data_IF_897060230886
#
_entry.id   IF_897060230886
#
_cell.length_a   1.000
_cell.length_b   1.000
_cell.length_c   1.000
_cell.angle_alpha   90.00
_cell.angle_beta   90.00
_cell.angle_gamma   90.00
#
_symmetry.space_group_name_H-M   'P 1'
#
loop_
_entity.id
_entity.type
_entity.pdbx_description
1 polymer ?
#
# COMPACT_ATOMS: atom_id res chain seq x y z
N UNK A 1 -13.18 -4.77 13.24
CA UNK A 1 -12.34 -5.07 14.46
C UNK A 1 -11.07 -3.96 14.38
N UNK A 2 -10.28 -4.65 13.39
CA UNK A 2 -9.10 -3.71 12.59
C UNK A 2 -8.89 -2.75 11.65
N UNK A 3 -9.57 -2.28 11.28
CA UNK A 3 -9.97 -1.80 10.34
C UNK A 3 -9.55 -1.74 8.88
N UNK A 4 -9.28 -2.98 9.26
CA UNK A 4 -9.17 -3.39 7.44
C UNK A 4 -10.55 -3.57 6.66
N UNK A 5 -10.63 -3.16 5.14
CA UNK A 5 -11.96 -3.00 4.06
C UNK A 5 -11.29 -3.88 3.27
N UNK A 6 -12.21 -5.04 3.13
CA UNK A 6 -12.10 -5.93 2.22
C UNK A 6 -12.91 -6.20 1.03
N UNK A 7 -12.22 -6.51 -0.09
CA UNK A 7 -13.37 -6.77 -1.19
C UNK A 7 -13.23 -8.00 -1.36
N UNK A 8 -14.61 -8.54 -2.02
CA UNK A 8 -14.81 -9.95 -2.14
C UNK A 8 -14.55 -10.66 -3.37
N UNK A 9 -13.99 -11.27 -4.12
CA UNK A 9 -14.11 -12.04 -5.04
C UNK A 9 -14.77 -12.98 -5.52
N UNK A 10 -15.51 -13.21 -6.59
CA UNK A 10 -16.22 -14.38 -6.55
C UNK A 10 -15.06 -15.79 -7.03
N UNK A 11 -14.76 -16.66 -7.05
CA UNK A 11 -14.01 -18.15 -7.64
C UNK A 11 -13.50 -17.97 -8.94
N UNK A 12 -13.41 -17.20 -9.44
CA UNK A 12 -13.09 -17.05 -11.15
C UNK A 12 -11.78 -16.20 -11.42
N UNK A 13 -10.60 -17.52 -11.62
CA UNK A 13 -9.42 -16.75 -11.97
C UNK A 13 -8.98 -17.82 -13.33
N UNK A 14 -8.97 -17.01 -14.39
CA UNK A 14 -8.19 -17.02 -15.58
C UNK A 14 -9.49 -18.49 -16.48
N UNK A 15 -10.73 -18.20 -16.17
CA UNK A 15 -11.83 -19.32 -16.58
C UNK A 15 -11.94 -19.21 -18.17
N UNK A 16 -11.05 -17.77 -18.61
CA UNK A 16 -10.95 -18.16 -20.45
C UNK A 16 -9.93 -19.96 -20.81
N UNK A 17 -9.51 -19.89 -19.57
CA UNK A 17 -8.16 -21.46 -20.48
C UNK A 17 -9.57 -22.60 -19.76
N UNK A 18 -10.72 -22.74 -19.39
CA UNK A 18 -11.76 -23.67 -19.26
C UNK A 18 -12.91 -23.76 -20.06
N UNK A 19 -13.48 -24.65 -20.14
CA UNK A 19 -15.04 -24.67 -21.25
C UNK A 19 -15.55 -24.99 -20.07
N UNK A 20 -16.60 -24.06 -19.71
CA UNK A 20 -18.18 -24.33 -19.33
C UNK A 20 -19.34 -24.69 -20.19
N UNK A 21 -19.64 -25.91 -20.31
CA UNK A 21 -20.98 -26.28 -21.04
C UNK A 21 -22.01 -24.87 -20.97
N UNK A 22 -22.80 -24.71 -22.10
CA UNK A 22 -23.80 -23.22 -22.32
C UNK A 22 -24.92 -23.69 -21.14
N UNK A 23 -25.28 -24.87 -21.03
CA UNK A 23 -26.30 -25.42 -19.93
C UNK A 23 -25.87 -25.84 -18.38
N UNK A 24 -24.43 -25.14 -18.22
CA UNK A 24 -24.16 -24.82 -16.90
C UNK A 24 -23.91 -23.58 -16.74
N UNK A 25 -23.79 -22.46 -17.51
CA UNK A 25 -23.39 -21.15 -17.61
C UNK A 25 -23.98 -20.86 -15.71
N UNK A 26 -25.53 -20.79 -15.75
CA UNK A 26 -26.33 -20.12 -14.69
C UNK A 26 -25.44 -20.88 -13.80
N UNK A 27 -25.59 -22.18 -13.47
CA UNK A 27 -25.17 -22.92 -12.47
C UNK A 27 -23.50 -22.46 -12.01
N UNK A 28 -22.93 -22.66 -12.58
CA UNK A 28 -21.45 -22.20 -12.50
C UNK A 28 -21.27 -21.08 -12.40
N UNK A 29 -21.25 -20.26 -13.46
CA UNK A 29 -21.41 -18.80 -13.31
C UNK A 29 -22.04 -17.57 -12.52
N UNK A 30 -23.35 -17.83 -12.37
CA UNK A 30 -24.08 -16.77 -11.91
C UNK A 30 -24.40 -17.24 -10.27
N UNK A 31 -24.68 -18.61 -9.94
CA UNK A 31 -24.77 -19.13 -8.94
C UNK A 31 -23.78 -18.76 -7.52
N UNK A 32 -22.44 -19.17 -7.98
CA UNK A 32 -21.09 -18.51 -7.13
C UNK A 32 -21.26 -17.10 -6.78
N UNK A 33 -21.72 -15.98 -7.47
CA UNK A 33 -22.04 -14.85 -7.08
C UNK A 33 -23.08 -14.92 -6.12
N UNK A 34 -24.23 -15.56 -5.92
CA UNK A 34 -24.76 -15.50 -5.26
C UNK A 34 -24.98 -15.98 -4.35
N UNK A 35 -24.29 -16.91 -4.04
CA UNK A 35 -23.77 -17.86 -2.75
C UNK A 35 -22.73 -17.10 -2.05
N UNK A 36 -21.53 -15.98 -2.63
CA UNK A 36 -20.58 -15.13 -2.69
C UNK A 36 -21.64 -14.07 -1.55
N UNK A 37 -22.53 -13.26 -2.76
CA UNK A 37 -23.04 -12.39 -1.52
C UNK A 37 -24.23 -12.60 0.16
N UNK A 38 -24.43 -13.83 -0.53
CA UNK A 38 -25.36 -14.90 1.00
C UNK A 38 -24.16 -14.59 2.30
N UNK A 39 -23.03 -15.65 1.47
CA UNK A 39 -22.22 -15.29 2.92
C UNK A 39 -21.81 -14.73 3.30
N UNK A 40 -21.32 -13.03 2.57
CA UNK A 40 -20.37 -12.21 3.08
C UNK A 40 -21.21 -10.97 3.47
N UNK A 41 -22.64 -10.53 2.91
CA UNK A 41 -23.26 -9.38 2.73
C UNK A 41 -23.46 -8.17 4.40
N UNK A 42 -23.35 -9.57 5.32
CA UNK A 42 -23.58 -9.42 7.02
C UNK A 42 -22.81 -8.51 7.53
N UNK A 43 -20.95 -8.93 6.43
CA UNK A 43 -19.95 -8.28 7.30
C UNK A 43 -19.66 -7.10 7.08
N UNK A 44 -19.43 -6.24 8.07
CA UNK A 44 -19.60 -4.35 7.62
C UNK A 44 -17.96 -4.22 7.08
N UNK A 45 -17.20 -5.10 6.79
CA UNK A 45 -15.81 -4.67 6.48
C UNK A 45 -15.42 -4.71 5.07
N UNK A 46 -17.22 -5.66 4.26
CA UNK A 46 -17.15 -5.86 2.80
C UNK A 46 -17.26 -4.62 2.36
N UNK A 47 -16.66 -3.99 1.48
CA UNK A 47 -16.92 -2.76 0.97
C UNK A 47 -17.40 -2.99 -1.05
N UNK A 48 -16.55 -3.83 -1.67
CA UNK A 48 -16.92 -4.47 -2.83
C UNK A 48 -17.12 -5.69 -3.40
N UNK A 49 -17.94 -5.76 -4.58
CA UNK A 49 -17.64 -7.08 -4.52
C UNK A 49 -17.40 -7.41 -6.30
N UNK A 50 -16.25 -8.31 -6.07
CA UNK A 50 -15.36 -8.60 -7.09
C UNK A 50 -15.95 -9.65 -8.06
N UNK A 51 -16.29 -9.18 -9.31
CA UNK A 51 -17.17 -10.52 -10.30
C UNK A 51 -16.41 -11.46 -10.87
N UNK A 52 -15.11 -11.16 -10.55
CA UNK A 52 -13.78 -12.35 -11.25
C UNK A 52 -12.71 -12.31 -11.66
N UNK A 53 -11.82 -12.94 -11.77
CA UNK A 53 -10.26 -12.83 -11.87
C UNK A 53 -10.01 -12.60 -13.40
N UNK A 54 -9.41 -11.57 -14.14
CA UNK A 54 -8.86 -11.91 -15.44
C UNK A 54 -9.48 -12.99 -16.45
N UNK A 55 -11.02 -12.80 -16.35
CA UNK A 55 -11.94 -13.87 -17.06
C UNK A 55 -12.85 -13.45 -18.08
N UNK A 56 -12.17 -12.84 -19.04
CA UNK A 56 -12.94 -11.89 -19.99
C UNK A 56 -13.57 -12.70 -20.89
N UNK A 57 -12.80 -14.16 -21.23
CA UNK A 57 -14.00 -15.09 -22.23
C UNK A 57 -15.53 -15.16 -21.58
N UNK A 58 -15.59 -14.68 -20.25
CA UNK A 58 -17.10 -15.20 -19.74
C UNK A 58 -17.91 -13.60 -19.49
N UNK A 59 -16.78 -12.84 -20.01
CA UNK A 59 -17.67 -11.06 -19.42
C UNK A 59 -18.85 -10.77 -19.57
N UNK A 60 -19.76 -11.48 -20.45
CA UNK A 60 -21.12 -11.57 -20.68
C UNK A 60 -21.68 -11.92 -19.60
N UNK A 61 -21.42 -13.44 -18.84
CA UNK A 61 -21.93 -14.05 -18.08
C UNK A 61 -21.47 -13.16 -17.27
N UNK A 62 -20.49 -12.68 -16.42
CA UNK A 62 -19.97 -11.51 -15.25
C UNK A 62 -21.08 -10.25 -15.43
N UNK A 63 -21.30 -9.75 -16.31
CA UNK A 63 -22.66 -8.58 -16.53
C UNK A 63 -23.39 -9.24 -16.02
N UNK A 64 -24.13 -10.40 -16.29
CA UNK A 64 -25.74 -10.84 -15.83
C UNK A 64 -25.54 -11.21 -14.57
N UNK A 65 -24.28 -11.75 -14.02
CA UNK A 65 -24.12 -12.01 -12.69
C UNK A 65 -24.12 -10.95 -11.74
N UNK A 66 -23.59 -9.46 -12.18
CA UNK A 66 -23.13 -8.02 -11.55
C UNK A 66 -24.43 -7.68 -11.14
N UNK A 67 -25.29 -7.98 -12.61
CA UNK A 67 -26.97 -7.19 -12.11
C UNK A 67 -27.59 -8.25 -11.12
N UNK A 68 -27.49 -9.48 -10.98
CA UNK A 68 -28.29 -10.29 -10.00
C UNK A 68 -27.48 -10.06 -8.25
N UNK A 69 -25.94 -9.58 -8.64
CA UNK A 69 -24.98 -9.29 -7.20
C UNK A 69 -25.80 -7.88 -6.95
N UNK A 70 -26.52 -7.14 -8.16
CA UNK A 70 -26.92 -5.38 -7.50
C UNK A 70 -28.16 -5.40 -6.81
N UNK A 71 -28.90 -6.74 -7.67
CA UNK A 71 -30.00 -6.72 -6.84
C UNK A 71 -30.39 -7.26 -5.66
N UNK A 72 -29.29 -8.11 -5.26
CA UNK A 72 -29.02 -8.73 -3.52
C UNK A 72 -28.52 -7.50 -3.28
N UNK A 73 -27.89 -6.88 -3.38
CA UNK A 73 -26.79 -5.60 -2.27
C UNK A 73 -26.87 -4.61 -3.08
N UNK A 74 -27.99 -3.80 -3.47
CA UNK A 74 -27.97 -2.24 -4.21
C UNK A 74 -26.93 -1.68 -3.32
N UNK A 75 -26.08 -1.54 -2.14
CA UNK A 75 -25.55 -0.68 -1.50
C UNK A 75 -23.96 -1.22 -1.53
N UNK A 76 -23.10 -1.59 -1.93
CA UNK A 76 -22.16 -2.05 -2.45
C UNK A 76 -21.80 -2.12 -3.71
N UNK A 77 -20.63 -1.20 -3.98
CA UNK A 77 -20.15 -1.45 -5.48
C UNK A 77 -19.61 -2.76 -6.18
N UNK A 78 -19.58 -2.41 -7.36
CA UNK A 78 -19.17 -4.06 -8.29
C UNK A 78 -17.91 -4.03 -9.07
N UNK A 79 -16.82 -4.41 -9.01
CA UNK A 79 -16.03 -4.59 -10.16
C UNK A 79 -15.58 -5.25 -10.71
N UNK A 80 -15.11 -5.31 -12.08
CA UNK A 80 -13.94 -6.74 -12.66
C UNK A 80 -12.73 -6.86 -12.46
N UNK A 81 -11.86 -7.37 -11.61
CA UNK A 81 -10.78 -7.17 -11.35
C UNK A 81 -10.01 -8.01 -12.74
N UNK A 82 -9.03 -7.21 -13.55
CA UNK A 82 -8.62 -6.83 -14.86
C UNK A 82 -8.00 -6.06 -15.73
N UNK A 83 -7.03 -5.97 -16.28
CA UNK A 83 -6.59 -5.04 -17.17
C UNK A 83 -7.34 -4.02 -17.58
N UNK A 84 -7.58 -3.00 -16.95
CA UNK A 84 -7.19 -1.63 -17.60
C UNK A 84 -9.24 -1.20 -17.52
N UNK A 85 -9.22 -0.05 -17.48
CA UNK A 85 -10.68 0.48 -16.99
C UNK A 85 -11.44 0.41 -18.19
N UNK A 86 -11.65 -0.61 -19.49
CA UNK A 86 -12.43 -0.28 -20.27
C UNK A 86 -12.90 -2.33 -20.37
N UNK A 87 -12.20 -2.45 -19.41
CA UNK A 87 -12.63 -4.42 -19.40
C UNK A 87 -14.13 -4.37 -19.34
N UNK A 88 -14.54 -3.64 -18.74
CA UNK A 88 -16.10 -4.10 -18.13
C UNK A 88 -16.85 -3.30 -18.73
N UNK A 89 -16.65 -2.46 -20.18
CA UNK A 89 -16.80 -1.40 -21.25
C UNK A 89 -18.07 -0.03 -20.43
N UNK A 90 -17.73 -0.31 -18.58
CA UNK A 90 -17.96 1.34 -18.37
C UNK A 90 -19.29 0.99 -17.67
N UNK A 91 -20.17 -0.45 -17.52
CA UNK A 91 -20.87 -0.70 -16.66
C UNK A 91 -20.85 -1.19 -15.21
N UNK A 92 -19.52 -1.04 -14.94
CA UNK A 92 -19.75 -1.29 -12.99
C UNK A 92 -19.24 -0.03 -12.51
N UNK A 93 -19.50 0.02 -11.25
CA UNK A 93 -19.14 1.47 -10.53
C UNK A 93 -18.07 1.83 -10.27
N UNK A 94 -17.01 0.90 -10.02
CA UNK A 94 -15.66 0.92 -10.13
C UNK A 94 -14.95 0.33 -11.12
N UNK A 95 -14.20 0.69 -12.04
CA UNK A 95 -12.51 0.34 -12.53
C UNK A 95 -11.96 -0.36 -11.66
N UNK A 96 -11.04 -1.64 -12.36
CA UNK A 96 -9.84 -2.32 -12.29
C UNK A 96 -8.82 -1.54 -13.19
N UNK A 97 -7.51 -1.46 -12.69
CA UNK A 97 -6.36 -1.89 -13.29
C UNK A 97 -5.19 -2.52 -13.17
N UNK A 98 -4.56 -4.00 -12.95
CA UNK A 98 -4.17 -4.54 -12.84
C UNK A 98 -2.22 -3.83 -12.73
N UNK A 99 -1.65 -4.20 -11.86
CA UNK A 99 0.21 -3.52 -12.28
C UNK A 99 0.16 -2.50 -13.15
N UNK A 100 -0.28 -1.62 -12.73
CA UNK A 100 0.09 0.06 -13.28
C UNK A 100 1.09 0.05 -13.81
N UNK A 101 2.16 -0.15 -12.77
CA UNK A 101 3.55 0.30 -12.98
C UNK A 101 3.83 1.79 -11.80
N UNK A 102 4.74 1.78 -11.20
CA UNK A 102 5.49 2.70 -10.61
C UNK A 102 4.17 4.28 -10.44
N UNK A 103 4.22 4.77 -11.95
CA UNK A 103 3.74 5.46 -11.81
C UNK A 103 2.25 5.88 -12.59
N UNK A 104 1.92 4.64 -12.87
CA UNK A 104 0.17 4.29 -13.44
C UNK A 104 -0.74 4.78 -12.67
N UNK A 105 -0.98 5.11 -11.26
CA UNK A 105 -1.56 5.73 -10.79
C UNK A 105 -2.17 7.04 -11.05
N UNK A 106 -1.48 7.92 -11.06
CA UNK A 106 -1.09 8.98 -11.84
C UNK A 106 -2.11 9.63 -13.13
N UNK A 107 -1.91 8.54 -13.97
CA UNK A 107 -2.99 8.69 -15.08
C UNK A 107 -4.73 8.75 -14.91
N UNK A 108 -4.78 8.74 -13.20
CA UNK A 108 -5.93 7.86 -12.97
C UNK A 108 -6.33 9.12 -12.21
N UNK A 109 -5.38 10.26 -11.94
CA UNK A 109 -5.81 11.79 -10.83
C UNK A 109 -7.33 11.94 -10.88
N UNK A 110 -7.66 12.12 -12.72
CA UNK A 110 -9.06 13.00 -12.48
C UNK A 110 -10.14 11.96 -13.42
N UNK A 111 -9.89 10.93 -12.78
CA UNK A 111 -11.03 9.78 -13.65
C UNK A 111 -12.62 10.06 -12.85
N UNK A 112 -13.38 9.89 -13.38
CA UNK A 112 -14.98 10.02 -13.14
C UNK A 112 -15.02 9.10 -12.62
N UNK A 113 -15.09 7.63 -13.16
CA UNK A 113 -15.03 6.70 -12.30
C UNK A 113 -14.48 6.01 -11.59
N UNK A 114 -14.66 5.63 -10.42
CA UNK A 114 -13.36 5.71 -8.94
C UNK A 114 -12.63 4.14 -10.02
N UNK A 115 -11.35 4.63 -9.53
CA UNK A 115 -10.22 3.45 -10.21
C UNK A 115 -9.71 2.86 -8.98
N UNK A 116 -9.57 1.20 -8.97
CA UNK A 116 -8.57 0.90 -8.05
C UNK A 116 -7.62 -0.31 -8.42
N UNK A 117 -6.71 -0.38 -8.02
CA UNK A 117 -5.49 -1.71 -7.94
C UNK A 117 -5.12 -2.87 -7.34
N UNK A 118 -6.55 -3.48 -7.38
CA UNK A 118 -6.58 -4.61 -6.36
C UNK A 118 -5.45 -5.92 -7.22
N UNK A 119 -4.89 -5.78 -7.85
CA UNK A 119 -3.47 -6.09 -7.79
C UNK A 119 -2.43 -5.27 -8.23
N UNK A 120 -1.50 -5.22 -7.46
CA UNK A 120 -0.15 -4.50 -8.00
C UNK A 120 1.26 -4.54 -7.61
N UNK A 121 2.22 -4.34 -7.96
CA UNK A 121 3.06 -4.30 -7.04
C UNK A 121 3.98 -5.89 -6.98
N UNK A 122 3.81 -6.47 -8.10
CA UNK A 122 4.50 -7.99 -7.72
C UNK A 122 6.11 -7.88 -7.68
N UNK A 123 6.47 -8.81 -6.25
CA UNK A 123 7.34 -8.74 -6.16
C UNK A 123 8.82 -9.57 -7.24
N UNK A 124 7.96 -10.99 -7.31
CA UNK A 124 8.10 -11.76 -7.72
C UNK A 124 7.50 -13.14 -7.88
N UNK A 125 7.35 -14.17 -9.19
CA UNK A 125 6.61 -15.14 -8.98
C UNK A 125 7.15 -16.46 -9.76
N UNK A 126 6.35 -17.31 -10.26
CA UNK A 126 7.25 -18.22 -10.79
C UNK A 126 7.86 -19.66 -10.56
N UNK A 127 8.14 -19.34 -8.64
CA UNK A 127 9.26 -19.87 -7.64
C UNK A 127 10.36 -20.16 -8.29
N UNK A 128 10.77 -18.21 -8.99
CA UNK A 128 12.12 -18.51 -9.13
C UNK A 128 13.25 -17.96 -8.04
N UNK A 129 14.04 -19.05 -7.30
CA UNK A 129 14.65 -18.67 -6.53
C UNK A 129 15.84 -17.81 -7.06
N UNK A 130 16.23 -17.16 -8.29
CA UNK A 130 17.53 -16.17 -8.27
C UNK A 130 16.79 -15.07 -8.05
N UNK A 131 15.77 -14.42 -8.64
CA UNK A 131 14.62 -13.32 -8.35
C UNK A 131 14.68 -13.21 -6.73
N UNK A 132 14.05 -14.48 -6.47
CA UNK A 132 13.84 -13.88 -4.75
C UNK A 132 15.33 -14.24 -3.62
N UNK A 133 16.54 -14.47 -4.20
CA UNK A 133 17.74 -14.03 -3.93
C UNK A 133 18.59 -13.15 -4.57
N UNK A 134 17.94 -11.86 -5.57
CA UNK A 134 18.77 -11.15 -5.78
C UNK A 134 18.34 -9.76 -5.52
N UNK A 135 19.88 -9.20 -4.67
CA UNK A 135 19.07 -7.90 -3.22
C UNK A 135 19.00 -6.43 -4.05
N UNK A 136 19.17 -6.64 -5.70
CA UNK A 136 19.26 -5.42 -6.42
C UNK A 136 17.28 -4.96 -6.40
N UNK A 137 16.65 -6.59 -6.81
CA UNK A 137 15.54 -6.56 -6.75
C UNK A 137 14.78 -6.46 -5.71
N UNK A 138 15.03 -6.93 -4.33
CA UNK A 138 14.64 -6.68 -3.25
C UNK A 138 15.10 -5.45 -2.83
N UNK A 139 15.84 -4.63 -2.75
CA UNK A 139 16.05 -3.39 -2.05
C UNK A 139 14.95 -2.15 -2.90
N UNK A 140 14.90 -2.69 -3.95
CA UNK A 140 14.16 -1.50 -4.97
C UNK A 140 12.59 -2.18 -4.72
N UNK A 141 11.89 -3.37 -4.35
CA UNK A 141 10.73 -2.98 -4.21
C UNK A 141 10.18 -2.04 -2.99
N UNK A 142 10.35 -1.48 -2.10
CA UNK A 142 10.00 -1.06 -1.01
C UNK A 142 10.25 0.48 -1.81
N UNK A 143 10.96 1.30 -2.49
CA UNK A 143 10.62 2.42 -2.77
C UNK A 143 9.79 2.64 -3.59
N UNK A 144 9.98 1.38 -4.67
CA UNK A 144 8.50 1.42 -6.01
C UNK A 144 7.20 1.56 -5.45
N UNK A 145 7.06 0.68 -4.22
CA UNK A 145 5.54 0.59 -3.76
C UNK A 145 5.58 1.76 -2.80
N UNK A 146 6.10 2.22 -2.44
CA UNK A 146 6.01 3.62 -1.54
C UNK A 146 5.80 4.70 -2.48
N UNK A 147 6.23 4.79 -3.82
CA UNK A 147 6.47 5.68 -4.71
C UNK A 147 4.66 5.57 -5.37
N UNK A 148 4.63 4.50 -5.60
CA UNK A 148 3.33 3.79 -6.31
C UNK A 148 2.27 4.03 -5.33
N UNK A 149 2.03 4.08 -4.18
CA UNK A 149 1.16 4.40 -3.24
C UNK A 149 1.36 5.59 -2.85
N UNK A 150 2.10 6.74 -2.47
CA UNK A 150 1.99 8.14 -3.10
C UNK A 150 1.13 8.54 -3.53
N UNK A 151 1.44 8.17 -5.20
CA UNK A 151 0.73 8.50 -5.93
C UNK A 151 -1.28 8.06 -6.11
N UNK A 152 -1.43 6.83 -5.54
CA UNK A 152 -2.96 6.78 -5.39
C UNK A 152 -3.22 7.23 -4.17
N UNK A 153 -2.38 7.34 -3.29
CA UNK A 153 -3.28 8.57 -2.02
C UNK A 153 -3.37 9.85 -2.53
N UNK A 154 -2.71 10.83 -3.28
CA UNK A 154 -2.91 11.74 -4.10
C UNK A 154 -3.38 11.60 -5.20
N UNK A 155 -4.24 10.73 -5.78
CA UNK A 155 -5.43 10.72 -6.82
C UNK A 155 -6.64 10.56 -6.43
N UNK A 156 -7.19 11.68 -6.97
CA UNK A 156 -8.63 11.65 -6.56
C UNK A 156 -9.33 10.52 -6.75
N UNK A 157 -9.06 10.12 -8.23
CA UNK A 157 -10.17 9.20 -9.51
C UNK A 157 -9.69 7.95 -8.53
N UNK A 158 -8.80 7.48 -7.45
CA UNK A 158 -8.31 5.94 -7.26
C UNK A 158 -8.69 5.93 -5.52
N UNK A 159 -9.24 4.82 -5.63
CA UNK A 159 -10.00 4.29 -4.31
C UNK A 159 -8.43 3.13 -3.08
N UNK A 160 -7.35 3.16 -3.91
CA UNK A 160 -6.40 2.48 -3.55
C UNK A 160 -6.30 1.10 -3.95
N UNK A 161 -5.81 -0.19 -3.42
CA UNK A 161 -5.67 -1.26 -3.89
C UNK A 161 -5.00 -1.93 -2.80
N UNK A 162 -4.46 -3.38 -3.45
CA UNK A 162 -3.99 -4.37 -2.61
C UNK A 162 -2.70 -5.19 -3.39
N UNK A 163 -1.58 -5.14 -3.05
CA UNK A 163 -0.72 -5.69 -3.45
C UNK A 163 -1.03 -7.38 -3.78
N UNK A 164 -0.44 -8.03 -5.01
CA UNK A 164 -0.28 -8.89 -4.94
C UNK A 164 0.84 -9.90 -4.71
N UNK A 165 1.04 -10.22 -3.70
CA UNK A 165 0.01 -10.84 -2.69
C UNK A 165 0.84 -10.34 -1.46
N UNK A 166 -0.19 -10.22 -0.68
CA UNK A 166 0.09 -10.29 0.70
C UNK A 166 0.98 -11.01 1.70
N UNK A 167 1.15 -12.56 0.90
CA UNK A 167 1.70 -13.40 1.56
C UNK A 167 2.04 -14.71 0.42
N UNK A 168 3.64 -15.08 0.38
CA UNK A 168 3.72 -16.18 -0.61
C UNK A 168 2.84 -17.42 -0.14
N UNK A 169 2.25 -18.08 -1.82
CA UNK A 169 1.68 -19.19 -1.78
C UNK A 169 2.58 -20.45 -1.97
N UNK A 170 4.10 -20.40 -1.55
CA UNK A 170 5.29 -20.88 -2.21
C UNK A 170 5.77 -21.40 -0.82
N UNK A 171 5.91 -22.58 -0.53
CA UNK A 171 6.45 -23.53 0.67
C UNK A 171 7.95 -23.72 0.18
N UNK A 172 9.00 -23.27 0.53
CA UNK A 172 10.63 -23.71 0.56
C UNK A 172 10.69 -24.87 1.65
N UNK A 173 10.93 -26.10 1.15
CA UNK A 173 11.14 -27.22 1.72
C UNK A 173 12.50 -27.71 1.83
N UNK A 174 13.05 -28.71 2.96
CA UNK A 174 14.54 -28.88 3.07
C UNK A 174 14.77 -29.73 1.54
N UNK A 175 15.77 -29.97 1.07
CA UNK A 175 16.52 -30.39 -0.27
C UNK A 175 16.34 -29.42 -1.54
N UNK A 176 16.28 -28.01 -1.49
CA UNK A 176 16.20 -27.23 -2.27
C UNK A 176 14.22 -27.29 -3.06
N UNK A 177 13.41 -28.18 -2.48
CA UNK A 177 12.23 -28.16 -2.98
C UNK A 177 11.42 -27.15 -2.73
N UNK A 178 10.97 -26.78 -4.01
CA UNK A 178 9.59 -25.70 -3.80
C UNK A 178 8.22 -26.10 -3.96
N UNK A 179 7.27 -25.59 -3.19
CA UNK A 179 6.09 -26.39 -3.13
C UNK A 179 4.98 -25.31 -3.36
N UNK A 180 4.10 -24.87 -4.54
CA UNK A 180 3.12 -23.84 -4.22
C UNK A 180 4.03 -22.68 -5.49
N UNK A 181 3.07 -21.71 -6.27
CA UNK A 181 3.33 -21.21 -7.32
C UNK A 181 4.05 -19.68 -7.20
N UNK A 182 4.26 -18.92 -6.47
CA UNK A 182 4.69 -17.54 -6.30
C UNK A 182 5.10 -17.08 -5.47
N UNK A 183 6.36 -16.44 -5.15
CA UNK A 183 7.16 -15.80 -3.99
C UNK A 183 6.88 -14.57 -4.10
N UNK A 184 5.67 -14.22 -4.25
CA UNK A 184 5.15 -12.35 -4.26
C UNK A 184 5.04 -11.70 -3.09
N UNK A 185 4.67 -12.51 -1.83
CA UNK A 185 4.44 -11.39 -0.60
C UNK A 185 5.77 -10.77 0.06
N UNK A 186 5.21 -10.15 0.78
CA UNK A 186 6.46 -9.47 2.06
C UNK A 186 6.78 -10.74 3.23
N UNK A 187 5.51 -11.53 3.23
CA UNK A 187 5.22 -12.30 4.23
C UNK A 187 5.53 -13.89 3.23
N UNK A 188 6.13 -14.53 4.16
CA UNK A 188 6.16 -15.96 3.45
C UNK A 188 5.03 -17.23 3.99
N UNK A 189 5.35 -18.59 2.58
CA UNK A 189 4.52 -19.09 3.02
C UNK A 189 4.30 -19.42 4.63
N UNK A 190 4.88 -19.67 5.09
CA UNK A 190 5.29 -20.28 6.37
C UNK A 190 4.81 -18.94 7.79
N UNK A 191 4.84 -17.91 7.22
CA UNK A 191 3.71 -16.77 8.19
C UNK A 191 5.13 -15.92 8.30
N UNK A 192 6.62 -15.70 8.17
CA UNK A 192 7.81 -15.24 8.87
C UNK A 192 7.35 -13.88 7.81
N UNK A 193 8.35 -12.60 8.51
CA UNK A 193 8.27 -11.32 7.85
C UNK A 193 9.20 -11.55 7.02
N UNK A 194 9.54 -11.23 5.53
CA UNK A 194 10.79 -11.24 4.64
C UNK A 194 10.96 -9.89 4.51
N UNK A 195 12.77 -9.71 4.26
CA UNK A 195 12.89 -7.94 3.73
C UNK A 195 11.91 -7.13 3.71
N UNK A 196 11.18 -7.56 2.92
CA UNK A 196 10.14 -6.57 1.97
C UNK A 196 9.30 -6.08 2.78
N UNK A 197 8.52 -7.11 3.80
CA UNK A 197 7.45 -6.36 5.46
C UNK A 197 8.15 -5.41 5.38
N UNK A 198 9.00 -4.62 5.47
CA UNK A 198 9.61 -3.64 6.07
C UNK A 198 9.50 -2.66 5.18
N UNK A 199 9.54 -2.54 3.79
CA UNK A 199 9.15 -2.17 2.91
C UNK A 199 7.83 -1.38 2.59
N UNK A 200 7.24 -2.95 2.43
CA UNK A 200 5.73 -2.49 2.79
C UNK A 200 4.91 -1.34 3.80
N UNK A 201 5.93 -1.62 5.27
CA UNK A 201 5.28 -1.23 6.57
C UNK A 201 5.20 0.00 6.41
N UNK A 202 6.62 0.39 5.68
CA UNK A 202 7.05 2.49 5.66
C UNK A 202 6.13 2.83 4.61
N UNK A 203 6.24 2.11 3.26
CA UNK A 203 5.16 2.32 2.20
C UNK A 203 3.87 2.79 2.97
N UNK A 204 2.97 1.78 3.54
CA UNK A 204 1.56 1.92 4.10
C UNK A 204 1.51 2.63 5.34
N UNK A 205 2.63 3.28 6.03
CA UNK A 205 2.80 4.43 7.10
C UNK A 205 2.10 5.03 7.04
N UNK A 206 0.66 5.67 7.66
CA UNK A 206 -0.40 6.92 7.61
C UNK A 206 -0.13 7.77 8.04
N UNK A 207 1.49 8.40 8.30
CA UNK A 207 1.87 9.10 8.91
C UNK A 207 3.49 9.60 8.10
N UNK A 208 3.28 10.26 6.90
CA UNK A 208 4.67 10.56 6.77
C UNK A 208 5.50 11.91 7.16
N UNK A 209 6.32 11.83 7.75
CA UNK A 209 7.81 12.91 8.21
C UNK A 209 8.69 12.95 7.36
N UNK A 210 8.79 14.42 6.81
CA UNK A 210 10.42 14.53 6.51
C UNK A 210 11.23 16.14 6.72
N UNK A 211 12.22 15.44 7.53
CA UNK A 211 13.05 16.35 7.24
C UNK A 211 13.18 17.77 6.61
N UNK A 212 13.08 19.11 7.37
CA UNK A 212 13.21 20.26 6.55
C UNK A 212 14.34 21.09 6.72
N UNK A 213 15.29 20.41 6.01
CA UNK A 213 16.52 21.52 5.98
C UNK A 213 17.87 20.76 7.33
N UNK A 214 18.70 21.55 7.59
CA UNK A 214 19.51 21.36 8.50
C UNK A 214 19.25 22.02 9.98
N UNK A 215 19.52 21.11 11.17
CA UNK A 215 19.14 22.06 12.37
C UNK A 215 19.92 22.96 12.43
N UNK A 216 18.83 24.17 13.43
CA UNK A 216 19.07 25.54 13.18
C UNK A 216 20.65 25.60 14.18
N UNK A 217 21.19 26.74 14.53
CA UNK A 217 22.31 26.90 15.07
C UNK A 217 21.63 27.19 16.70
N UNK A 218 20.46 27.60 16.58
CA UNK A 218 19.79 27.21 17.94
C UNK A 218 19.45 25.96 18.29
N UNK A 219 19.73 24.82 17.40
CA UNK A 219 19.12 23.71 18.28
C UNK A 219 18.05 23.10 17.61
N UNK A 220 16.72 23.90 16.60
CA UNK A 220 15.87 23.28 16.04
C UNK A 220 15.74 22.69 14.86
N UNK A 221 15.15 21.46 14.96
CA UNK A 221 15.12 20.64 13.71
C UNK A 221 13.45 21.01 13.52
N UNK A 222 13.45 20.95 11.84
CA UNK A 222 12.40 21.36 11.66
C UNK A 222 11.24 19.63 10.29
N UNK A 223 10.18 19.72 11.04
CA UNK A 223 9.72 18.42 10.13
C UNK A 223 8.53 18.94 9.24
N UNK A 224 8.11 18.35 7.82
CA UNK A 224 6.43 18.34 7.57
C UNK A 224 6.45 17.12 7.78
N UNK A 225 5.63 16.89 8.21
CA UNK A 225 4.54 15.77 8.24
C UNK A 225 2.64 16.22 7.84
N UNK A 226 2.89 14.52 7.23
CA UNK A 226 1.29 14.12 6.18
C UNK A 226 0.72 13.54 7.03
N UNK A 227 -0.59 13.67 7.90
CA UNK A 227 -1.29 12.35 8.69
C UNK A 227 -2.37 11.96 7.42
N UNK A 228 -1.82 10.48 7.09
CA UNK A 228 -2.60 10.30 6.46
C UNK A 228 -3.37 9.14 6.95
N UNK A 229 -3.66 9.35 8.04
CA UNK A 229 -5.42 8.72 9.24
C UNK A 229 -6.68 9.26 8.22
N UNK A 230 -7.48 8.44 7.76
CA UNK A 230 -8.86 8.70 7.19
C UNK A 230 -9.80 9.30 8.77
N UNK A 231 -9.92 8.88 9.88
CA UNK A 231 -10.53 9.30 10.97
C UNK A 231 -9.38 9.96 12.44
N UNK A 232 -8.42 9.46 12.47
CA UNK A 232 -7.57 9.57 13.68
C UNK A 232 -6.77 11.32 13.54
N UNK A 233 -6.84 11.90 14.50
CA UNK A 233 -5.77 12.80 14.66
C UNK A 233 -4.44 12.54 14.91
N UNK A 234 -3.67 13.78 14.82
CA UNK A 234 -1.89 13.09 15.46
C UNK A 234 -1.65 13.61 16.98
N UNK A 235 -2.82 14.04 17.32
CA UNK A 235 -2.92 14.38 18.89
C UNK A 235 -3.17 12.90 19.55
N UNK A 236 -3.73 11.56 18.94
CA UNK A 236 -3.87 10.66 19.10
C UNK A 236 -3.33 9.72 19.24
N UNK A 237 -2.05 10.19 18.32
CA UNK A 237 -0.52 9.34 18.29
C UNK A 237 0.52 9.72 19.28
N UNK A 238 1.66 8.98 19.59
CA UNK A 238 2.62 9.48 20.64
C UNK A 238 3.31 9.41 19.45
N UNK A 239 4.32 10.52 19.17
CA UNK A 239 5.37 10.34 18.88
C UNK A 239 6.68 10.79 19.89
N UNK A 240 7.35 9.78 20.07
CA UNK A 240 8.91 10.39 20.93
C UNK A 240 10.07 10.12 19.86
N UNK A 241 11.09 11.72 19.84
CA UNK A 241 12.16 11.53 20.15
C UNK A 241 13.23 10.89 20.43
N UNK A 242 14.32 10.49 20.03
CA UNK A 242 15.60 9.97 20.88
C UNK A 242 17.23 10.84 20.23
N UNK A 243 17.74 11.13 20.57
CA UNK A 243 18.91 11.63 20.32
C UNK A 243 19.96 11.71 21.41
N UNK A 244 21.18 11.42 21.09
CA UNK A 244 22.31 11.34 22.03
C UNK A 244 21.52 11.22 23.24
N UNK A 245 21.31 9.75 23.79
CA UNK A 245 20.89 9.11 25.00
C UNK A 245 19.75 10.26 25.33
N UNK A 246 18.82 11.45 24.92
CA UNK A 246 17.86 11.60 25.35
C UNK A 246 16.63 11.52 24.86
N UNK A 247 15.93 11.89 25.00
CA UNK A 247 14.22 11.51 24.53
C UNK A 247 12.94 12.83 24.89
N UNK A 248 12.33 12.90 24.32
CA UNK A 248 11.02 13.84 24.09
C UNK A 248 10.06 13.03 23.43
N UNK A 249 9.19 14.38 23.91
CA UNK A 249 7.87 13.95 23.11
C UNK A 249 7.43 15.19 22.23
N UNK A 250 6.66 15.00 20.86
CA UNK A 250 6.08 15.73 20.21
C UNK A 250 4.70 16.01 20.56
N UNK A 251 4.37 17.15 20.70
CA UNK A 251 2.84 17.42 20.49
C UNK A 251 2.54 17.52 19.18
N UNK A 252 1.46 17.41 18.15
CA UNK A 252 1.00 18.13 17.29
C UNK A 252 -0.54 17.77 17.13
N UNK A 253 -1.34 18.28 16.50
CA UNK A 253 -2.74 18.32 16.47
C UNK A 253 -3.26 18.35 15.06
N UNK A 254 -2.35 17.11 14.27
CA UNK A 254 -2.87 17.43 12.75
C UNK A 254 -4.21 16.43 12.48
N UNK A 255 -5.30 17.32 11.95
CA UNK A 255 -5.98 16.45 11.90
C UNK A 255 -6.16 15.46 10.54
N UNK A 256 -7.12 14.33 10.40
CA UNK A 256 -7.28 13.27 8.92
C UNK A 256 -6.90 14.29 8.27
N UNK A 257 -6.35 13.37 7.21
CA UNK A 257 -6.24 13.90 5.87
C UNK A 257 -5.48 15.17 5.90
N UNK A 258 -4.99 15.91 6.50
CA UNK A 258 -3.77 16.92 6.33
C UNK A 258 -2.06 16.89 6.32
N UNK A 259 -2.22 18.39 5.97
CA UNK A 259 -0.31 18.03 6.07
C UNK A 259 -0.10 19.29 7.09
N UNK A 260 1.17 19.56 7.75
CA UNK A 260 1.59 20.65 8.03
C UNK A 260 3.32 20.43 8.70
N UNK A 261 3.79 21.59 9.66
CA UNK A 261 4.58 21.40 10.52
C UNK A 261 4.73 21.06 11.82
N UNK A 262 6.15 20.53 12.54
CA UNK A 262 6.74 20.61 13.88
C UNK A 262 8.16 21.24 13.95
N UNK A 263 8.20 21.22 15.39
CA UNK A 263 9.83 21.62 15.39
C UNK A 263 10.02 21.17 16.70
N UNK A 264 11.06 20.23 16.66
CA UNK A 264 12.70 19.65 18.19
C UNK A 264 13.18 20.63 18.09
N UNK A 265 13.24 20.73 19.82
CA UNK A 265 14.10 22.03 20.27
C UNK A 265 14.65 20.86 20.90
N UNK A 266 16.11 20.76 20.37
CA UNK A 266 17.00 19.96 21.01
C UNK A 266 18.00 20.61 22.11
N UNK A 267 17.92 20.24 23.59
CA UNK A 267 18.80 20.83 24.64
C UNK A 267 20.29 21.31 24.09
N UNK A 268 21.33 22.59 24.59
CA UNK A 268 22.42 22.54 23.60
C UNK A 268 23.50 21.68 24.11
N UNK A 269 23.36 20.35 24.96
CA UNK A 269 24.42 19.10 25.22
C UNK A 269 23.72 18.26 23.67
N UNK A 270 23.05 18.56 23.23
CA UNK A 270 22.63 17.96 21.74
C UNK A 270 23.03 18.32 20.45
N UNK A 271 23.45 19.81 20.56
CA UNK A 271 24.00 20.41 19.06
C UNK A 271 24.78 19.87 18.31
N UNK A 272 25.74 18.97 18.73
CA UNK A 272 26.30 18.25 17.99
C UNK A 272 25.70 16.96 17.82
N UNK A 273 24.86 16.55 18.55
CA UNK A 273 24.43 15.41 17.82
C UNK A 273 24.18 14.87 16.47
N UNK A 274 24.55 13.79 16.09
CA UNK A 274 24.59 13.39 14.01
C UNK A 274 22.91 13.00 13.71
N UNK A 275 22.59 12.58 14.84
CA UNK A 275 21.18 11.22 14.25
C UNK A 275 20.41 12.07 15.43
N UNK A 276 18.63 11.66 14.66
CA UNK A 276 17.55 11.86 15.41
C UNK A 276 16.35 10.61 15.05
N UNK A 277 16.53 10.23 15.89
CA UNK A 277 15.26 9.00 15.78
C UNK A 277 13.78 9.37 16.24
N UNK A 278 12.66 8.86 15.22
CA UNK A 278 11.35 9.17 15.58
C UNK A 278 10.76 8.11 15.52
N UNK A 279 10.28 7.59 16.84
CA UNK A 279 8.91 6.55 16.78
C UNK A 279 7.62 7.22 17.08
N UNK A 280 6.62 7.06 15.85
CA UNK A 280 5.26 7.04 15.76
C UNK A 280 4.60 5.58 16.36
N UNK A 281 3.80 5.72 17.73
CA UNK A 281 3.24 4.94 18.39
C UNK A 281 1.34 5.18 17.73
N UNK A 282 0.51 4.39 17.52
CA UNK A 282 -0.76 5.24 17.15
C UNK A 282 -1.65 4.55 18.39
N UNK A 283 -2.50 5.19 18.39
CA UNK A 283 -3.87 5.03 19.61
C UNK A 283 -4.07 3.55 20.00
N UNK A 284 -3.62 2.54 19.19
CA UNK A 284 -4.09 1.36 20.23
C UNK A 284 -2.71 0.65 20.35
N UNK A 285 -1.53 1.38 20.75
CA UNK A 285 -0.35 1.14 21.53
C UNK A 285 1.01 0.34 20.51
N UNK A 286 0.65 0.17 19.35
CA UNK A 286 2.04 -0.40 18.56
C UNK A 286 2.62 0.54 17.56
N UNK A 287 3.75 0.24 17.35
CA UNK A 287 4.59 1.38 16.59
C UNK A 287 4.08 1.07 15.40
N UNK A 288 3.50 2.51 14.72
CA UNK A 288 3.21 2.69 13.18
C UNK A 288 4.55 2.57 12.41
N UNK A 289 5.77 3.48 12.88
CA UNK A 289 6.71 3.72 11.77
C UNK A 289 7.84 4.32 12.92
N UNK A 290 9.16 4.13 12.11
CA UNK A 290 10.30 4.69 12.66
C UNK A 290 11.11 5.65 11.44
N UNK A 291 11.87 6.70 11.91
CA UNK A 291 12.66 7.72 11.51
C UNK A 291 13.54 7.86 11.61
N UNK A 292 14.79 8.07 11.22
CA UNK A 292 16.15 7.92 11.39
C UNK A 292 16.53 9.03 10.99
N UNK A 293 17.05 10.47 11.01
CA UNK A 293 17.35 11.50 10.41
C UNK A 293 18.33 11.85 10.74
N UNK A 294 19.54 12.55 10.11
CA UNK A 294 20.74 12.90 10.50
C UNK A 294 20.76 14.52 10.36
N UNK A 295 21.09 15.30 11.31
CA UNK A 295 20.66 16.59 11.82
C UNK A 295 21.83 17.40 12.41
N UNK A 296 23.34 16.78 11.63
CA UNK A 296 24.36 17.88 11.23
C UNK A 296 24.04 19.35 11.42
N UNK A 297 24.25 20.27 12.30
CA UNK A 297 24.13 21.81 11.94
C UNK A 297 24.94 21.98 10.64
N UNK A 298 24.54 22.94 10.20
CA UNK A 298 24.48 23.46 8.47
C UNK A 298 26.00 24.10 8.76
N UNK A 299 27.17 23.54 8.39
CA UNK A 299 28.29 24.18 8.43
C UNK A 299 28.45 24.79 7.24
N UNK A 300 28.74 25.98 7.71
CA UNK A 300 29.01 27.06 6.80
C UNK A 300 30.21 26.62 5.80
N UNK A 301 29.78 26.84 4.99
CA UNK A 301 30.77 26.22 3.54
C UNK A 301 31.52 27.60 3.05
N UNK A 302 32.33 27.91 4.10
CA UNK A 302 33.18 29.07 2.88
C UNK A 302 33.87 28.04 1.78
N UNK A 303 33.04 28.41 0.95
CA UNK A 303 34.24 28.00 -0.12
C UNK A 303 35.11 28.92 -0.56
N UNK A 304 36.17 28.72 -0.59
CA UNK A 304 37.78 28.95 -0.27
C UNK A 304 38.26 29.18 -1.50
N UNK A 305 37.42 29.54 -3.15
CA UNK A 305 38.43 29.42 -4.06
C UNK A 305 39.78 30.16 -4.23
N UNK A 306 40.62 29.28 -4.29
CA UNK A 306 42.13 30.00 -4.20
C UNK A 306 42.32 29.42 -5.64
N UNK A 307 42.44 30.44 -5.82
CA UNK A 307 42.78 30.88 -7.33
C UNK A 307 44.47 30.53 -7.05
N UNK A 308 44.65 29.83 -7.80
CA UNK A 308 46.25 29.19 -8.14
C UNK A 308 46.51 30.75 -9.17
N UNK A 309 47.10 31.36 -9.47
CA UNK A 309 48.09 32.39 -10.02
C UNK A 309 49.24 31.47 -10.25
N UNK A 310 49.52 31.10 -11.67
CA UNK A 310 50.85 30.98 -12.59
C UNK A 310 50.61 30.74 -13.55
#
# INVERSE_FOLDING_TARGET
>A
ELGMLVEVEAPFCWAHNTNVPEEMHDAVLVNQHVEMVNLNRSHPSVIMWSLGNESLKYAEYFKKAGEVVKQMDPTRPRIFSQWGPDADNGELEVTNHHYPGPTGPNKYRNSKRPVTFDEFCHLNAYNRLELAADPGLRSMWGPLLDQMWNDMYHSQGVLGGAIWAGIDDTFFLPGEKAVGYGTWGPIDGWRREKPEYWGMKKAFSPVKIVQKGNMSADGIVRFHVENRHNFSDLSECTIVWKAGGKSGRVTTDMAPRSEGEFEIQLPESLRNAEKLELTVTGVRGFVIDEYSFRILPEQNKIIGYTTRNS
#
